data_IF_356405372730
#
_entry.id   IF_356405372730
#
_cell.length_a   1.000
_cell.length_b   1.000
_cell.length_c   1.000
_cell.angle_alpha   90.00
_cell.angle_beta   90.00
_cell.angle_gamma   90.00
#
_symmetry.space_group_name_H-M   'P 1'
#
loop_
_entity.id
_entity.type
_entity.pdbx_description
1 polymer ?
#
# COMPACT_ATOMS: atom_id res chain seq x y z
N UNK A 1 -8.97 11.13 -10.37
CA UNK A 1 -7.23 10.93 -11.30
C UNK A 1 -7.84 9.71 -12.00
N UNK A 2 -7.21 10.19 -13.59
CA UNK A 2 -7.93 9.23 -13.83
C UNK A 2 -6.11 8.86 -15.29
N UNK A 3 -6.31 7.70 -15.76
CA UNK A 3 -4.58 7.32 -16.34
C UNK A 3 -3.52 8.51 -16.92
N UNK A 4 -3.05 8.61 -16.83
CA UNK A 4 -1.84 9.73 -17.69
C UNK A 4 -1.59 11.07 -16.45
N UNK A 5 -2.77 11.00 -15.33
CA UNK A 5 -2.41 12.53 -14.52
C UNK A 5 -1.21 12.12 -13.77
N UNK A 6 -0.89 13.54 -14.42
CA UNK A 6 0.69 14.00 -13.16
C UNK A 6 0.03 13.93 -11.88
N UNK A 7 0.29 12.98 -10.89
CA UNK A 7 -0.05 13.01 -9.82
C UNK A 7 0.62 14.12 -8.76
N UNK A 8 2.47 14.38 -8.88
CA UNK A 8 3.23 15.05 -8.45
C UNK A 8 2.73 16.40 -8.85
N UNK A 9 2.71 16.65 -9.82
CA UNK A 9 2.01 17.66 -10.49
C UNK A 9 0.67 18.54 -9.65
N UNK A 10 -0.08 17.81 -9.71
CA UNK A 10 -1.69 17.78 -8.70
C UNK A 10 -1.30 17.94 -7.05
N UNK A 11 0.33 17.44 -6.53
CA UNK A 11 -0.03 17.51 -4.86
C UNK A 11 1.31 18.84 -4.89
N UNK A 12 2.09 19.04 -6.08
CA UNK A 12 2.65 20.26 -5.54
C UNK A 12 2.01 21.80 -6.26
N UNK A 13 0.58 21.55 -7.07
CA UNK A 13 0.05 22.84 -6.63
C UNK A 13 -1.11 23.08 -6.05
N UNK A 14 -1.06 22.00 -4.75
CA UNK A 14 -1.61 22.06 -3.77
C UNK A 14 -0.76 22.23 -2.39
N UNK A 15 0.47 22.26 -2.32
CA UNK A 15 1.28 21.93 -1.15
C UNK A 15 2.80 22.46 -1.39
N UNK A 16 2.91 23.17 -0.20
CA UNK A 16 4.61 23.43 -0.21
C UNK A 16 5.43 22.22 0.55
N UNK A 17 6.00 21.90 -0.07
CA UNK A 17 7.45 20.36 0.41
C UNK A 17 8.38 21.32 0.88
N UNK A 18 9.03 20.63 2.32
CA UNK A 18 10.22 20.82 2.64
C UNK A 18 11.16 19.69 2.16
N UNK A 19 12.42 19.55 2.48
CA UNK A 19 13.19 18.86 3.09
C UNK A 19 13.04 17.97 3.74
N UNK A 20 13.00 16.39 3.69
CA UNK A 20 12.66 15.39 4.66
C UNK A 20 11.21 15.33 4.95
N UNK A 21 10.27 16.18 4.31
CA UNK A 21 8.70 15.55 4.25
C UNK A 21 8.54 14.41 3.92
N UNK A 22 7.73 13.51 4.43
CA UNK A 22 7.61 12.15 3.95
C UNK A 22 5.68 12.40 3.46
N UNK A 23 5.35 12.33 2.59
CA UNK A 23 4.23 11.90 1.59
C UNK A 23 3.46 10.31 2.16
N UNK A 24 2.80 10.24 2.94
CA UNK A 24 1.66 9.09 2.28
C UNK A 24 0.35 9.01 1.90
N UNK A 25 0.90 8.27 0.33
CA UNK A 25 -0.20 8.57 -0.70
C UNK A 25 -1.04 7.31 -0.47
N UNK A 26 -2.43 7.33 -0.64
CA UNK A 26 -3.29 5.69 -1.14
C UNK A 26 -2.80 5.51 -2.45
N UNK A 27 -2.41 3.91 -2.02
CA UNK A 27 -2.52 3.60 -3.56
C UNK A 27 -3.36 4.00 -4.58
N UNK A 28 -4.91 3.98 -4.48
CA UNK A 28 -5.77 4.15 -5.17
C UNK A 28 -5.43 4.97 -6.23
N UNK A 29 -4.98 6.44 -5.73
CA UNK A 29 -4.72 7.61 -6.35
C UNK A 29 -3.80 7.31 -7.95
N UNK A 30 -2.56 6.57 -7.09
CA UNK A 30 -1.43 5.82 -8.40
C UNK A 30 -1.77 5.23 -9.09
N UNK A 31 -2.99 4.09 -8.49
CA UNK A 31 -3.34 3.11 -9.38
C UNK A 31 -4.38 3.20 -10.70
N UNK A 32 -5.09 4.35 -10.00
CA UNK A 32 -5.97 5.39 -10.98
C UNK A 32 -4.96 5.97 -12.30
N UNK A 33 -3.88 6.94 -11.82
CA UNK A 33 -2.81 7.36 -12.70
C UNK A 33 -1.96 6.01 -13.50
N UNK A 34 -1.92 5.29 -13.24
CA UNK A 34 -1.20 4.06 -13.86
C UNK A 34 -2.08 3.26 -14.52
N UNK A 35 -3.55 3.44 -14.66
CA UNK A 35 -4.10 2.42 -15.26
C UNK A 35 -4.64 1.25 -14.42
N UNK A 36 -4.09 1.23 -13.25
CA UNK A 36 -4.73 -0.29 -13.01
C UNK A 36 -6.39 -0.21 -12.21
N UNK A 37 -6.94 -0.14 -13.52
CA UNK A 37 -8.13 -0.15 -13.16
C UNK A 37 -8.73 -1.22 -14.26
N UNK A 38 -9.74 -2.30 -13.44
CA UNK A 38 -10.30 -3.04 -14.21
C UNK A 38 -12.02 -2.80 -14.43
N UNK A 39 -12.28 -2.88 -15.46
CA UNK A 39 -14.57 -2.92 -15.70
C UNK A 39 -13.86 -4.04 -15.76
N UNK A 40 -15.27 -4.42 -14.89
CA UNK A 40 -16.28 -6.15 -14.61
C UNK A 40 -16.86 -6.38 -15.71
N UNK A 41 -17.47 -5.52 -16.83
CA UNK A 41 -18.18 -6.17 -17.79
C UNK A 41 -16.90 -6.79 -18.86
N UNK A 42 -15.80 -6.39 -18.85
CA UNK A 42 -14.42 -6.97 -19.70
C UNK A 42 -13.93 -8.50 -18.90
N UNK A 43 -14.41 -8.56 -17.90
CA UNK A 43 -14.12 -9.85 -17.23
C UNK A 43 -14.87 -11.40 -17.50
N UNK A 44 -14.23 -12.14 -17.90
CA UNK A 44 -14.99 -13.12 -18.02
C UNK A 44 -14.71 -14.46 -17.19
N UNK A 45 -15.33 -14.58 -16.00
CA UNK A 45 -14.68 -15.68 -14.80
C UNK A 45 -14.74 -17.12 -14.68
N UNK A 46 -13.97 -17.65 -15.03
CA UNK A 46 -13.41 -19.00 -14.64
C UNK A 46 -14.46 -19.58 -13.64
N UNK A 47 -14.48 -20.80 -14.16
CA UNK A 47 -15.12 -21.96 -13.17
C UNK A 47 -14.35 -21.83 -11.99
N UNK A 48 -13.44 -21.36 -11.43
CA UNK A 48 -13.07 -21.59 -10.13
C UNK A 48 -13.82 -20.27 -9.85
N UNK A 49 -13.39 -18.97 -10.01
CA UNK A 49 -14.36 -17.72 -9.77
C UNK A 49 -15.80 -17.94 -9.25
N UNK A 50 -16.55 -18.49 -10.41
CA UNK A 50 -18.09 -18.94 -9.96
C UNK A 50 -18.14 -19.74 -8.29
N UNK A 51 -17.58 -20.54 -8.23
CA UNK A 51 -17.32 -21.59 -7.23
C UNK A 51 -17.23 -20.97 -6.24
N UNK A 52 -15.94 -20.65 -6.15
CA UNK A 52 -16.00 -19.11 -4.97
C UNK A 52 -16.24 -17.93 -4.74
N UNK A 53 -17.48 -17.59 -5.70
CA UNK A 53 -18.50 -16.42 -5.74
C UNK A 53 -19.50 -16.69 -5.02
N UNK A 54 -19.90 -17.88 -4.70
CA UNK A 54 -21.50 -17.74 -3.91
C UNK A 54 -22.54 -17.38 -4.75
N UNK A 55 -22.66 -16.35 -4.31
CA UNK A 55 -23.74 -15.25 -4.32
C UNK A 55 -23.65 -13.83 -4.67
N UNK A 56 -22.00 -14.10 -4.83
CA UNK A 56 -21.59 -12.52 -5.24
C UNK A 56 -20.97 -12.62 -6.78
N UNK A 57 -20.63 -11.78 -7.14
CA UNK A 57 -20.59 -11.57 -8.59
C UNK A 57 -19.11 -12.10 -9.09
N UNK A 58 -18.96 -13.03 -9.57
CA UNK A 58 -17.73 -14.03 -10.09
C UNK A 58 -16.85 -13.39 -10.65
N UNK A 59 -17.29 -12.29 -11.14
CA UNK A 59 -16.26 -11.28 -12.27
C UNK A 59 -15.10 -10.72 -11.39
N UNK A 60 -15.55 -10.00 -10.25
CA UNK A 60 -14.67 -9.48 -9.45
C UNK A 60 -13.59 -10.61 -8.29
N UNK A 61 -14.36 -11.68 -8.55
CA UNK A 61 -13.30 -13.48 -7.87
C UNK A 61 -12.58 -13.27 -9.04
N UNK A 62 -12.54 -13.39 -10.41
CA UNK A 62 -11.68 -13.50 -11.41
C UNK A 62 -10.89 -12.85 -11.25
N UNK A 63 -11.25 -11.52 -11.08
CA UNK A 63 -9.76 -10.21 -10.84
C UNK A 63 -9.46 -10.70 -9.68
N UNK A 64 -9.61 -11.06 -8.68
CA UNK A 64 -8.86 -11.64 -7.48
C UNK A 64 -7.63 -12.35 -7.42
N UNK A 65 -8.38 -13.75 -8.02
CA UNK A 65 -7.62 -14.57 -8.56
C UNK A 65 -6.15 -14.30 -9.76
N UNK A 66 -6.52 -13.36 -10.38
CA UNK A 66 -5.38 -12.92 -11.44
C UNK A 66 -4.45 -12.21 -10.65
N UNK A 67 -4.68 -11.60 -9.66
CA UNK A 67 -3.72 -10.92 -8.75
C UNK A 67 -3.32 -11.41 -7.43
N UNK A 68 -3.85 -12.77 -7.65
CA UNK A 68 -2.72 -13.44 -6.28
C UNK A 68 -2.18 -14.60 -6.81
N UNK A 69 -1.25 -14.54 -6.21
CA UNK A 69 -0.14 -15.68 -6.36
C UNK A 69 -0.13 -16.53 -6.05
N UNK A 70 -1.36 -16.40 -4.79
CA UNK A 70 -1.85 -17.81 -3.95
C UNK A 70 -3.08 -17.17 -2.78
N UNK A 71 -3.80 -18.39 -3.01
CA UNK A 71 -4.62 -18.53 -1.83
C UNK A 71 -4.46 -19.11 -1.04
N UNK A 72 -4.45 -17.93 0.10
CA UNK A 72 -4.00 -18.01 1.60
C UNK A 72 -4.97 -18.89 2.59
N UNK A 73 -6.09 -18.28 2.53
CA UNK A 73 -7.79 -18.86 2.98
C UNK A 73 -8.90 -18.22 2.24
N UNK A 74 -10.03 -19.17 2.52
CA UNK A 74 -10.80 -18.80 1.81
C UNK A 74 -12.44 -18.67 2.93
N UNK A 75 -12.67 -17.63 3.23
CA UNK A 75 -14.54 -17.98 3.71
C UNK A 75 -15.23 -16.66 3.05
N UNK A 76 -15.76 -17.86 1.53
CA UNK A 76 -16.60 -17.04 0.83
C UNK A 76 -17.41 -16.37 1.09
N UNK A 77 -17.49 -15.15 0.35
CA UNK A 77 -17.04 -14.77 -0.64
C UNK A 77 -15.71 -13.99 -0.39
N UNK A 78 -15.40 -13.68 1.28
CA UNK A 78 -14.10 -13.51 1.63
C UNK A 78 -12.65 -14.55 1.41
N UNK A 79 -11.91 -13.96 0.46
CA UNK A 79 -10.01 -14.27 0.15
C UNK A 79 -9.45 -13.98 0.46
N UNK A 80 -8.55 -14.08 1.17
CA UNK A 80 -7.11 -14.17 1.77
C UNK A 80 -6.07 -14.38 0.84
N UNK A 81 -5.29 -13.54 0.00
CA UNK A 81 -4.40 -14.19 -0.52
C UNK A 81 -2.87 -13.54 -0.20
N UNK A 82 -2.09 -13.88 -1.64
CA UNK A 82 -0.86 -13.56 -1.10
C UNK A 82 -0.63 -12.87 -2.63
N UNK A 83 -0.20 -11.53 -2.62
CA UNK A 83 -0.46 -10.64 -3.99
C UNK A 83 1.15 -11.41 -4.38
N UNK A 84 0.91 -10.70 -6.01
CA UNK A 84 2.32 -11.25 -6.49
C UNK A 84 3.73 -10.37 -5.84
N UNK A 85 3.21 -9.15 -5.21
CA UNK A 85 4.66 -8.49 -4.35
C UNK A 85 4.60 -8.97 -3.21
N UNK A 86 3.64 -10.44 -2.60
CA UNK A 86 4.11 -11.16 -1.04
C UNK A 86 3.34 -10.36 -0.26
N UNK A 87 2.59 -9.70 -0.32
CA UNK A 87 1.67 -9.08 0.34
C UNK A 87 0.31 -10.37 0.98
N UNK A 88 0.23 -10.54 2.22
CA UNK A 88 -1.30 -11.24 2.39
C UNK A 88 -1.85 -10.46 3.22
N UNK A 89 -2.73 -10.47 2.00
CA UNK A 89 -3.97 -9.39 2.79
C UNK A 89 -5.87 -9.62 2.03
N UNK A 90 -6.62 -9.35 2.06
CA UNK A 90 -8.11 -9.84 1.75
C UNK A 90 -7.99 -9.12 0.31
N UNK A 91 -8.62 -9.98 -0.33
CA UNK A 91 -9.04 -9.67 -1.81
C UNK A 91 -7.91 -9.25 -2.67
N UNK A 92 -6.65 -9.89 -2.23
CA UNK A 92 -5.16 -9.62 -3.25
C UNK A 92 -5.29 -8.10 -3.44
N UNK A 93 -5.88 -6.76 -2.49
CA UNK A 93 -6.16 -5.72 -2.58
C UNK A 93 -6.95 -5.42 -3.61
N UNK A 94 -7.65 -5.86 -4.20
CA UNK A 94 -8.52 -5.20 -5.28
C UNK A 94 -9.95 -4.69 -4.65
N UNK A 95 -10.25 -3.43 -4.52
CA UNK A 95 -11.01 -2.55 -4.23
C UNK A 95 -12.13 -2.18 -5.35
N UNK A 96 -12.86 -2.20 -4.95
CA UNK A 96 -14.37 -1.29 -5.48
C UNK A 96 -14.08 0.13 -5.11
N UNK A 97 -13.88 0.66 -3.65
CA UNK A 97 -14.50 1.59 -3.15
C UNK A 97 -13.44 2.81 -3.23
N UNK A 98 -14.22 3.81 -3.81
CA UNK A 98 -13.45 5.03 -4.85
C UNK A 98 -12.81 4.42 -6.29
N UNK A 99 -13.32 3.91 -6.90
CA UNK A 99 -13.71 3.60 -7.75
C UNK A 99 -13.56 4.65 -8.94
N UNK A 100 -13.50 4.39 -10.11
CA UNK A 100 -13.33 5.49 -11.01
C UNK A 100 -15.39 6.14 -11.52
N UNK A 101 -15.71 4.85 -11.76
CA UNK A 101 -17.07 4.73 -11.47
C UNK A 101 -17.91 3.53 -11.12
N UNK A 102 -19.07 2.58 -10.94
CA UNK A 102 -19.45 1.64 -10.76
C UNK A 102 -19.22 0.79 -11.65
N UNK A 103 -19.45 -0.59 -11.01
CA UNK A 103 -18.34 -1.70 -12.10
C UNK A 103 -17.25 -1.86 -12.47
N UNK A 104 -16.52 -0.63 -11.79
CA UNK A 104 -14.77 -0.95 -12.13
C UNK A 104 -14.23 -1.37 -10.48
N UNK A 105 -12.70 -1.59 -10.55
CA UNK A 105 -12.26 -2.70 -9.50
C UNK A 105 -10.62 -1.57 -9.40
N UNK A 106 -10.42 -1.24 -8.43
CA UNK A 106 -9.05 -0.76 -8.64
C UNK A 106 -7.54 -1.50 -8.40
N UNK A 107 -6.88 -2.25 -8.31
CA UNK A 107 -6.01 -2.80 -8.27
C UNK A 107 -4.43 -2.25 -7.58
N UNK A 108 -3.99 -3.05 -6.99
CA UNK A 108 -2.26 -2.22 -6.68
C UNK A 108 -2.06 -1.96 -7.91
N UNK A 109 -0.65 -0.94 -7.57
CA UNK A 109 0.00 -0.89 -9.06
C UNK A 109 1.19 -1.80 -8.98
N UNK A 110 1.64 -1.95 -9.94
CA UNK A 110 2.34 -3.45 -10.49
C UNK A 110 3.67 -3.29 -9.53
N UNK A 111 4.41 -1.99 -9.68
CA UNK A 111 5.28 -2.26 -8.44
C UNK A 111 5.39 -1.09 -7.55
N UNK A 112 4.79 -1.23 -6.61
CA UNK A 112 4.36 0.20 -5.95
C UNK A 112 5.61 0.75 -5.14
N UNK A 113 6.94 0.35 -5.08
CA UNK A 113 8.33 0.74 -4.67
C UNK A 113 8.68 1.72 -6.21
N UNK A 114 8.56 1.41 -7.23
CA UNK A 114 8.45 1.91 -8.53
C UNK A 114 7.97 2.95 -8.53
N UNK A 115 6.65 2.65 -8.59
CA UNK A 115 5.75 3.99 -8.39
C UNK A 115 5.85 4.87 -7.23
N UNK A 116 6.69 4.68 -6.17
CA UNK A 116 6.98 5.66 -5.08
C UNK A 116 7.91 6.60 -5.74
N UNK A 117 9.07 5.73 -6.11
CA UNK A 117 10.71 6.16 -6.63
C UNK A 117 10.12 7.10 -7.99
N UNK A 118 9.33 6.81 -8.93
CA UNK A 118 9.03 7.95 -9.60
C UNK A 118 8.10 9.16 -9.46
N UNK A 119 7.34 9.18 -8.33
CA UNK A 119 6.47 10.31 -7.62
C UNK A 119 7.87 10.88 -7.07
N UNK A 120 8.42 10.50 -6.07
CA UNK A 120 9.36 10.99 -5.29
C UNK A 120 10.31 11.81 -6.11
N UNK A 121 10.86 11.34 -7.61
CA UNK A 121 11.70 11.72 -8.75
C UNK A 121 11.16 13.08 -9.28
N UNK A 122 9.56 13.01 -9.52
CA UNK A 122 8.78 13.71 -10.58
C UNK A 122 8.43 15.05 -9.32
N UNK A 123 8.24 14.86 -8.17
CA UNK A 123 7.99 15.67 -6.86
C UNK A 123 9.39 16.95 -6.91
N UNK A 124 10.30 16.20 -6.57
CA UNK A 124 11.60 16.71 -6.86
C UNK A 124 12.02 18.00 -7.91
N UNK A 125 11.77 16.98 -9.32
CA UNK A 125 11.90 18.38 -10.31
C UNK A 125 11.24 19.19 -10.05
N UNK A 126 9.57 19.04 -9.52
CA UNK A 126 9.12 20.11 -9.54
C UNK A 126 9.33 21.72 -8.61
N UNK A 127 9.53 20.58 -6.83
CA UNK A 127 9.57 21.67 -6.34
C UNK A 127 11.20 22.00 -5.68
N UNK A 128 12.21 20.79 -6.04
CA UNK A 128 13.25 20.94 -5.73
C UNK A 128 13.22 20.22 -4.11
N UNK A 129 12.23 20.14 -3.45
CA UNK A 129 12.53 19.56 -2.39
C UNK A 129 12.73 17.91 -2.08
N UNK A 130 13.68 17.09 -1.26
CA UNK A 130 14.29 15.67 -1.09
C UNK A 130 12.97 14.87 -0.15
N UNK A 131 12.03 14.60 -0.21
CA UNK A 131 11.53 13.88 0.13
C UNK A 131 11.41 12.51 0.18
N UNK A 132 10.39 12.11 1.18
CA UNK A 132 10.17 10.48 1.32
C UNK A 132 8.56 10.66 0.65
N UNK A 133 8.14 9.37 0.04
CA UNK A 133 7.22 8.90 -0.36
C UNK A 133 6.95 7.32 0.08
N UNK A 134 5.70 7.40 0.85
CA UNK A 134 5.25 6.02 0.97
C UNK A 134 3.54 5.76 0.33
N UNK A 135 3.61 5.01 -0.41
CA UNK A 135 2.22 4.28 -1.52
C UNK A 135 1.76 3.27 0.00
N UNK A 136 0.63 3.92 0.27
CA UNK A 136 0.04 2.90 1.60
C UNK A 136 -1.26 2.38 0.58
N UNK A 137 -2.03 1.05 1.65
CA UNK A 137 -3.89 0.47 1.62
C UNK A 137 -3.84 -0.13 2.66
N UNK A 138 -4.94 0.09 3.09
CA UNK A 138 -5.54 -0.36 4.46
C UNK A 138 -5.62 -2.17 4.56
N UNK A 139 -5.24 -2.49 5.20
CA UNK A 139 -5.38 -3.60 5.93
C UNK A 139 -5.53 -4.28 6.55
N UNK A 140 -6.32 -5.41 6.55
CA UNK A 140 -6.68 -6.05 7.99
C UNK A 140 -5.84 -6.69 8.52
N UNK A 141 -5.85 -6.96 9.93
CA UNK A 141 -4.71 -7.78 10.62
C UNK A 141 -5.19 -8.98 11.58
N UNK A 142 -4.37 -10.16 11.22
CA UNK A 142 -4.28 -10.95 12.00
C UNK A 142 -4.59 -10.88 13.45
N UNK A 143 -5.87 -11.43 14.07
CA UNK A 143 -6.39 -11.36 15.65
C UNK A 143 -6.72 -9.78 16.27
N UNK A 144 -6.76 -9.13 15.21
CA UNK A 144 -7.20 -7.42 15.60
C UNK A 144 -8.48 -7.34 14.68
N UNK A 145 -9.55 -6.57 14.92
CA UNK A 145 -10.54 -6.14 14.63
C UNK A 145 -10.32 -4.50 13.75
N UNK A 146 -10.40 -4.24 12.67
CA UNK A 146 -10.47 -3.46 12.24
C UNK A 146 -9.33 -3.69 11.07
N UNK A 147 -9.49 -2.57 10.03
CA UNK A 147 -7.90 -1.87 9.14
C UNK A 147 -6.85 -0.93 9.34
N UNK A 148 -5.73 -1.05 9.12
CA UNK A 148 -4.73 0.30 9.52
C UNK A 148 -4.09 0.19 8.05
N UNK A 149 -3.95 1.53 7.70
CA UNK A 149 -2.82 1.56 6.29
C UNK A 149 -1.51 1.06 6.81
N UNK A 150 -1.54 0.54 5.95
CA UNK A 150 0.66 -0.15 5.24
C UNK A 150 0.90 0.58 4.82
N UNK A 151 2.11 0.07 4.45
CA UNK A 151 3.21 0.85 3.37
C UNK A 151 3.33 -0.19 2.68
N UNK A 152 2.84 -0.43 1.11
CA UNK A 152 2.96 -1.12 0.16
C UNK A 152 4.05 -0.62 -0.90
N UNK A 153 4.64 0.34 -0.75
CA UNK A 153 5.58 0.91 -1.64
C UNK A 153 6.49 2.05 -0.97
N UNK A 154 7.50 2.19 -0.94
CA UNK A 154 8.27 3.32 -0.26
C UNK A 154 9.84 3.64 -1.65
N UNK A 155 10.44 4.99 -0.81
CA UNK A 155 11.18 5.73 -1.61
C UNK A 155 11.81 7.01 -0.45
N UNK A 156 13.11 6.87 -1.05
CA UNK A 156 13.85 8.13 0.11
C UNK A 156 13.16 7.56 1.41
N UNK A 157 13.28 6.76 2.04
CA UNK A 157 12.95 6.45 3.81
C UNK A 157 13.82 5.34 4.63
N UNK A 158 14.00 4.96 5.40
CA UNK A 158 13.81 3.63 5.96
C UNK A 158 12.32 2.99 5.91
N UNK A 159 12.14 1.84 5.47
CA UNK A 159 11.43 1.12 5.85
C UNK A 159 11.18 0.09 7.36
N UNK A 160 12.10 -0.44 7.31
CA UNK A 160 12.51 -0.72 8.86
C UNK A 160 13.48 -0.18 9.83
N UNK A 161 13.25 0.23 11.22
CA UNK A 161 14.41 0.58 11.98
C UNK A 161 14.68 -0.83 12.83
N UNK A 162 16.04 -1.29 12.58
CA UNK A 162 16.80 -1.99 13.46
C UNK A 162 17.51 -1.84 14.35
N UNK A 163 17.10 -1.99 15.71
CA UNK A 163 17.82 -1.37 17.15
C UNK A 163 18.68 -2.28 17.47
N UNK A 164 18.61 -4.07 16.91
CA UNK A 164 19.46 -4.88 17.83
C UNK A 164 20.77 -4.15 17.87
N UNK A 165 21.43 -4.93 18.76
CA UNK A 165 22.40 -4.34 19.89
C UNK A 165 23.04 -2.95 20.44
N UNK A 166 21.61 -1.94 20.02
CA UNK A 166 21.60 -1.05 20.66
C UNK A 166 21.22 -1.23 22.17
N UNK A 167 21.45 -0.17 23.21
CA UNK A 167 21.43 0.00 24.37
C UNK A 167 20.14 0.81 24.74
N UNK A 168 19.19 0.27 25.72
CA UNK A 168 17.99 1.21 26.26
C UNK A 168 18.44 1.82 27.40
N UNK A 169 17.75 2.88 28.07
CA UNK A 169 18.03 3.96 29.08
C UNK A 169 18.72 3.16 30.28
N UNK A 170 18.52 1.71 30.36
CA UNK A 170 18.49 1.09 31.83
C UNK A 170 19.60 0.06 31.61
N UNK A 171 20.57 0.31 30.37
CA UNK A 171 21.58 -0.58 29.84
C UNK A 171 21.24 -1.70 29.24
N UNK A 172 20.41 -2.46 29.20
CA UNK A 172 19.52 -3.40 28.87
C UNK A 172 19.97 -3.53 26.87
N UNK A 173 20.34 -4.64 26.38
CA UNK A 173 20.73 -4.74 25.14
C UNK A 173 19.77 -5.00 24.06
N UNK A 174 19.16 -4.33 23.17
CA UNK A 174 18.14 -5.07 22.60
C UNK A 174 18.32 -6.30 21.35
N UNK A 175 18.11 -6.96 21.35
CA UNK A 175 18.24 -8.55 20.97
C UNK A 175 17.60 -8.66 19.63
N UNK A 176 15.99 -8.18 19.41
CA UNK A 176 15.22 -8.51 18.57
C UNK A 176 14.16 -6.99 17.66
N UNK A 177 14.53 -5.92 18.58
CA UNK A 177 13.88 -5.12 18.36
C UNK A 177 13.81 -4.35 16.96
N UNK A 178 12.76 -4.50 15.97
CA UNK A 178 12.89 -3.81 14.34
C UNK A 178 11.94 -3.40 14.67
N UNK A 179 11.65 -2.23 14.21
CA UNK A 179 10.11 -0.99 14.26
C UNK A 179 9.90 -1.06 12.40
N UNK A 180 8.74 -1.14 12.01
CA UNK A 180 8.86 -0.87 10.72
C UNK A 180 7.77 0.30 10.57
N UNK A 181 8.85 1.30 10.62
CA UNK A 181 8.66 2.55 10.24
C UNK A 181 7.53 2.90 9.31
N UNK A 182 7.58 2.59 8.24
CA UNK A 182 7.23 3.10 6.82
C UNK A 182 5.58 2.82 7.32
N UNK A 183 5.10 1.73 8.16
CA UNK A 183 4.01 1.27 8.11
C UNK A 183 3.39 1.92 9.67
N UNK A 184 4.25 2.29 10.60
CA UNK A 184 3.55 3.48 11.72
C UNK A 184 3.68 4.93 10.92
N UNK A 185 4.39 5.37 9.73
CA UNK A 185 4.11 6.65 9.08
C UNK A 185 2.44 6.34 8.91
N UNK A 186 2.48 5.48 7.88
CA UNK A 186 1.22 4.99 6.81
C UNK A 186 0.41 5.08 7.72
N UNK A 187 -0.09 4.49 8.88
CA UNK A 187 -0.81 4.20 9.91
C UNK A 187 -1.38 5.46 10.61
N UNK A 188 -0.29 6.36 10.73
CA UNK A 188 -0.36 7.77 11.23
C UNK A 188 -1.07 8.93 10.43
N UNK A 189 -0.67 8.99 9.23
CA UNK A 189 -1.25 9.57 7.52
C UNK A 189 -2.37 8.96 8.05
N UNK A 190 -3.28 8.24 7.76
CA UNK A 190 -4.24 7.95 7.46
C UNK A 190 -5.75 8.05 8.64
N UNK A 191 -5.11 8.17 10.15
CA UNK A 191 -5.60 9.64 10.75
C UNK A 191 -6.43 10.56 9.83
N UNK A 192 -5.33 11.50 9.21
CA UNK A 192 -5.56 12.53 8.53
C UNK A 192 -6.39 12.37 7.39
N UNK A 193 -6.04 11.32 6.20
CA UNK A 193 -6.29 11.16 5.02
C UNK A 193 -8.01 10.29 5.51
N UNK A 194 -8.54 9.60 6.13
CA UNK A 194 -9.71 8.80 6.42
C UNK A 194 -10.01 8.45 4.70
N UNK A 195 -11.31 7.86 5.45
CA UNK A 195 -11.72 6.85 3.84
C UNK A 195 -12.74 7.64 2.97
N UNK A 196 -12.95 8.42 3.82
CA UNK A 196 -14.19 9.65 3.17
C UNK A 196 -13.91 10.60 3.27
N UNK A 197 -13.24 11.33 3.67
CA UNK A 197 -12.67 12.59 3.16
C UNK A 197 -12.56 13.63 1.80
N UNK A 198 -11.96 12.35 1.34
CA UNK A 198 -11.50 12.37 -0.14
C UNK A 198 -10.11 13.05 -0.42
N UNK A 199 -8.99 12.79 0.56
CA UNK A 199 -7.79 13.52 1.33
C UNK A 199 -6.89 12.21 0.44
N UNK A 200 -6.47 11.82 -0.39
CA UNK A 200 -5.93 11.04 -0.61
C UNK A 200 -4.36 10.75 -0.54
N UNK A 201 -3.33 12.65 0.37
CA UNK A 201 -2.13 12.32 0.24
C UNK A 201 -2.16 12.75 1.86
N UNK A 202 -1.06 12.40 2.67
CA UNK A 202 -0.55 13.18 3.68
C UNK A 202 0.57 13.44 4.08
N UNK A 203 0.88 14.64 4.75
CA UNK A 203 2.55 15.02 4.83
C UNK A 203 2.74 14.80 6.03
N UNK A 204 4.26 13.86 6.46
CA UNK A 204 4.87 13.87 7.93
C UNK A 204 6.16 14.86 7.77
N UNK A 205 5.89 15.61 8.66
CA UNK A 205 7.06 16.56 8.61
C UNK A 205 7.68 16.75 10.44
N UNK A 206 8.80 17.00 10.38
CA UNK A 206 9.01 17.26 11.88
C UNK A 206 10.39 16.39 12.36
N UNK A 207 10.61 14.96 11.51
CA UNK A 207 11.13 13.93 11.92
C UNK A 207 12.17 13.36 10.86
N UNK A 208 13.21 12.94 10.95
CA UNK A 208 14.06 12.62 9.61
C UNK A 208 14.13 10.83 9.71
N UNK A 209 13.50 10.32 8.39
CA UNK A 209 13.34 8.73 8.03
C UNK A 209 13.84 8.63 6.63
N UNK A 210 15.08 9.67 6.48
CA UNK A 210 15.29 9.32 5.02
C UNK A 210 16.36 8.33 5.08
N UNK A 211 16.41 7.92 3.91
CA UNK A 211 16.89 6.06 3.76
C UNK A 211 16.27 5.95 2.71
N UNK A 212 16.79 4.51 1.99
CA UNK A 212 16.81 3.94 0.91
C UNK A 212 16.06 2.56 0.50
N UNK A 213 14.98 2.65 1.80
CA UNK A 213 14.46 1.39 2.10
C UNK A 213 13.14 0.71 1.16
N UNK A 214 12.96 -0.18 0.79
CA UNK A 214 12.07 -1.07 -0.23
C UNK A 214 10.85 -1.47 1.02
N UNK A 215 9.36 -1.43 0.15
CA UNK A 215 8.25 -1.77 1.73
C UNK A 215 8.22 -3.65 1.18
N UNK A 216 9.35 -3.64 0.31
CA UNK A 216 9.40 -5.18 0.28
C UNK A 216 10.06 -6.05 1.24
N UNK A 217 10.71 -4.93 2.34
CA UNK A 217 11.94 -5.62 3.81
C UNK A 217 10.10 -5.99 4.86
N UNK A 218 9.73 -5.09 4.92
CA UNK A 218 8.36 -5.13 6.01
C UNK A 218 7.56 -7.03 5.53
N UNK A 219 8.04 -7.35 4.11
CA UNK A 219 7.33 -8.77 3.97
C UNK A 219 7.60 -9.68 4.82
N UNK A 220 7.18 -10.37 6.01
CA UNK A 220 7.65 -11.75 6.76
C UNK A 220 8.24 -12.65 5.63
N UNK A 221 9.76 -13.24 5.50
CA UNK A 221 10.29 -14.11 5.27
C UNK A 221 9.72 -15.59 5.57
N UNK A 222 9.40 -16.38 4.02
CA UNK A 222 8.31 -17.47 4.43
C UNK A 222 9.01 -18.22 5.30
N UNK A 223 10.75 -18.56 6.06
CA UNK A 223 11.40 -19.27 6.90
C UNK A 223 10.85 -18.77 8.04
N UNK A 224 10.54 -17.88 8.29
CA UNK A 224 10.08 -16.84 9.66
C UNK A 224 8.53 -16.56 9.79
N UNK A 225 7.55 -17.39 8.75
CA UNK A 225 6.29 -17.33 9.37
C UNK A 225 6.02 -18.25 9.71
N UNK A 226 4.85 -17.76 11.14
CA UNK A 226 4.51 -18.71 11.52
C UNK A 226 2.68 -19.53 11.39
N UNK A 227 2.74 -18.30 10.65
CA UNK A 227 1.03 -18.65 10.23
C UNK A 227 0.81 -18.99 8.88
N UNK A 228 1.43 -19.36 7.91
CA UNK A 228 1.57 -19.93 6.63
C UNK A 228 2.03 -21.38 6.74
#
# INVERSE_FOLDING_TARGET
>A
MREGDDLAALIAERVSLEDRDVLAVAHKVVSKAEGRVVRLDDVEPSQRARELARDEDPRRLEVILREAARIVRTRPPLVIAETRHGFVCASAGVDASNAPEAGMLVLLPDDPDASAALLRGRLRELTGADVGVIVSDSFGRAWRQGTTDVAIGTAGIHALLDLKGERDPSGYELHATVIAVADELAAAAELVKGKTAGVPVAIIRGQDFSGDGSARELVMPAERDLFL
#
